data_IF_436169206939
#
_entry.id   IF_436169206939
#
_cell.length_a   1.000
_cell.length_b   1.000
_cell.length_c   1.000
_cell.angle_alpha   90.00
_cell.angle_beta   90.00
_cell.angle_gamma   90.00
#
_symmetry.space_group_name_H-M   'P 1'
#
loop_
_entity.id
_entity.type
_entity.pdbx_description
1 polymer ?
#
# COMPACT_ATOMS: atom_id res chain seq x y z
N UNK A 1 0.67 -0.42 12.11
CA UNK A 1 1.46 -1.10 11.29
C UNK A 1 2.33 -0.52 11.06
N UNK A 2 3.64 -1.25 10.83
CA UNK A 2 4.99 -0.92 10.37
C UNK A 2 4.99 -0.14 9.41
N UNK A 3 5.62 0.89 8.53
CA UNK A 3 5.44 1.38 7.74
C UNK A 3 7.05 1.77 6.60
N UNK A 4 7.43 1.34 5.95
CA UNK A 4 8.54 1.57 5.50
C UNK A 4 8.77 2.53 4.02
N UNK A 5 9.19 3.81 4.12
CA UNK A 5 9.56 4.71 2.95
C UNK A 5 10.73 5.35 3.06
N UNK A 6 10.94 6.47 1.77
CA UNK A 6 12.00 7.12 2.29
C UNK A 6 11.80 8.39 3.06
N UNK A 7 12.69 9.03 3.40
CA UNK A 7 12.28 10.10 4.10
C UNK A 7 11.80 11.50 3.71
N UNK A 8 12.16 11.36 2.16
CA UNK A 8 11.49 13.11 1.74
C UNK A 8 10.08 12.02 0.37
N UNK A 9 9.57 11.28 0.68
CA UNK A 9 8.77 10.91 -0.17
C UNK A 9 7.12 11.56 0.57
N UNK A 10 6.75 12.83 0.40
CA UNK A 10 5.61 13.56 0.96
C UNK A 10 3.97 12.94 0.66
N UNK A 11 4.10 12.60 -0.54
CA UNK A 11 2.65 11.91 -0.60
C UNK A 11 2.63 10.67 0.49
N UNK A 12 3.89 10.11 0.26
CA UNK A 12 3.76 8.95 1.75
C UNK A 12 3.30 8.98 3.17
N UNK A 13 3.85 10.29 3.37
CA UNK A 13 2.89 10.90 4.48
C UNK A 13 1.40 11.55 4.45
N UNK A 14 1.20 11.70 3.42
CA UNK A 14 -0.44 11.95 3.38
C UNK A 14 -1.10 10.98 3.25
N UNK A 15 -0.38 9.38 2.70
CA UNK A 15 -1.04 8.15 2.64
C UNK A 15 -1.43 7.88 4.44
N UNK A 16 0.13 7.98 4.91
CA UNK A 16 0.34 7.91 6.64
C UNK A 16 -1.03 8.45 7.30
N UNK A 17 -1.38 9.54 7.31
CA UNK A 17 -2.00 10.00 7.74
C UNK A 17 -4.02 9.93 7.65
N UNK A 18 -4.07 9.28 6.22
CA UNK A 18 -5.14 9.09 5.71
C UNK A 18 -5.22 7.59 6.40
N UNK A 19 -4.56 6.37 6.69
CA UNK A 19 -4.09 5.22 7.61
C UNK A 19 -4.74 5.85 8.71
N UNK A 20 -3.80 6.34 9.84
CA UNK A 20 -4.57 6.74 11.02
C UNK A 20 -5.84 7.51 11.26
N UNK A 21 -6.12 8.10 10.42
CA UNK A 21 -7.87 9.07 10.32
C UNK A 21 -8.69 7.64 10.62
N UNK A 22 -8.28 6.22 9.84
CA UNK A 22 -8.86 5.54 9.69
C UNK A 22 -9.00 4.39 10.96
N UNK A 23 -8.27 5.10 11.85
CA UNK A 23 -8.00 4.01 13.20
C UNK A 23 -6.41 3.10 13.01
N UNK A 24 -6.00 3.31 12.21
CA UNK A 24 -4.72 2.73 11.95
C UNK A 24 -3.18 2.84 13.13
N UNK A 25 -3.01 2.31 13.50
CA UNK A 25 -1.71 2.65 14.85
C UNK A 25 -0.69 2.58 13.85
N UNK A 26 0.21 3.86 12.95
CA UNK A 26 1.54 3.68 12.69
C UNK A 26 2.67 3.97 13.04
N UNK A 27 3.87 2.82 13.07
CA UNK A 27 5.27 3.04 13.15
C UNK A 27 6.10 3.55 12.10
N UNK A 28 6.69 4.49 11.73
CA UNK A 28 7.02 4.60 10.54
C UNK A 28 9.08 4.36 10.84
N UNK A 29 9.22 3.95 9.45
CA UNK A 29 10.91 3.35 9.64
C UNK A 29 10.97 4.08 8.05
N UNK A 30 11.63 4.92 8.46
CA UNK A 30 12.57 5.80 7.23
C UNK A 30 13.98 4.86 6.52
N UNK A 31 13.69 4.11 5.16
CA UNK A 31 14.89 3.90 4.49
C UNK A 31 15.34 4.50 3.39
N UNK A 32 16.74 4.58 3.45
CA UNK A 32 17.47 4.95 1.78
C UNK A 32 16.84 3.92 0.79
N UNK A 33 16.77 2.71 1.29
CA UNK A 33 16.36 1.71 0.10
C UNK A 33 15.07 0.88 0.26
N UNK A 34 14.58 0.98 -0.77
CA UNK A 34 13.22 0.26 -0.20
C UNK A 34 13.02 -0.84 -1.05
N UNK A 35 14.01 -1.82 -1.87
CA UNK A 35 14.54 -2.54 -2.41
C UNK A 35 14.13 -4.15 -1.90
N UNK A 36 15.34 -3.98 -0.75
CA UNK A 36 15.64 -5.02 -0.03
C UNK A 36 14.04 -5.57 0.77
N UNK A 37 13.65 -3.89 1.36
CA UNK A 37 12.18 -3.93 2.38
C UNK A 37 11.04 -5.15 0.86
N UNK A 38 10.73 -4.34 -0.59
CA UNK A 38 10.22 -4.61 -0.83
C UNK A 38 10.40 -6.53 -1.05
N UNK A 39 11.59 -6.70 -1.63
CA UNK A 39 12.03 -8.57 -2.05
C UNK A 39 11.89 -9.34 -0.77
N UNK A 40 12.23 -9.01 0.57
CA UNK A 40 12.02 -9.52 2.35
C UNK A 40 10.70 -9.70 2.40
N UNK A 41 9.79 -9.00 1.75
CA UNK A 41 8.32 -8.82 1.89
C UNK A 41 7.31 -9.77 1.03
N UNK A 42 8.11 -9.98 -0.42
CA UNK A 42 8.07 -11.11 -1.43
C UNK A 42 6.67 -9.71 -2.41
N UNK A 43 6.69 -8.35 -2.42
CA UNK A 43 6.67 -7.79 -3.64
C UNK A 43 6.86 -7.99 -4.74
N UNK A 44 5.86 -8.51 -5.94
CA UNK A 44 5.99 -9.05 -6.92
C UNK A 44 6.71 -7.95 -7.83
N UNK A 45 7.58 -8.40 -8.71
CA UNK A 45 8.49 -7.28 -9.97
C UNK A 45 7.53 -6.63 -10.25
N UNK A 46 7.78 -5.52 -10.80
CA UNK A 46 6.94 -4.86 -11.23
C UNK A 46 5.61 -4.48 -10.60
N UNK A 47 5.58 -4.60 -9.72
CA UNK A 47 4.53 -3.93 -8.51
C UNK A 47 4.74 -2.98 -7.49
N UNK A 48 5.85 -2.76 -7.43
CA UNK A 48 6.30 -1.72 -6.59
C UNK A 48 5.81 -0.18 -6.69
N UNK A 49 5.52 0.42 -5.32
CA UNK A 49 5.10 1.42 -5.24
C UNK A 49 6.18 2.53 -3.91
N UNK A 50 6.04 4.03 -4.07
CA UNK A 50 6.76 4.36 -3.33
C UNK A 50 7.23 4.04 -1.58
N UNK A 51 6.14 3.24 -1.05
CA UNK A 51 6.05 2.57 0.15
C UNK A 51 5.58 1.50 0.37
N UNK A 52 6.07 0.83 1.84
CA UNK A 52 5.35 -0.88 1.82
C UNK A 52 5.47 -0.79 3.21
N UNK A 53 3.96 -1.38 3.55
CA UNK A 53 4.12 -1.98 4.84
C UNK A 53 3.44 -2.89 5.36
N UNK A 54 3.34 -3.09 6.79
CA UNK A 54 2.92 -4.28 7.33
C UNK A 54 2.01 -4.66 8.52
N UNK A 55 0.79 -5.30 8.46
CA UNK A 55 -0.22 -5.15 9.18
C UNK A 55 -0.93 -6.84 9.43
N UNK A 56 -0.84 -7.24 10.07
CA UNK A 56 -1.76 -8.31 10.45
C UNK A 56 -0.75 -9.69 9.99
N UNK A 57 0.20 -9.57 9.11
CA UNK A 57 0.74 -10.57 8.42
C UNK A 57 0.72 -10.55 6.90
N UNK A 58 0.28 -9.02 6.89
CA UNK A 58 0.00 -8.92 5.12
C UNK A 58 1.21 -8.06 5.15
N UNK A 59 1.16 -7.68 3.91
CA UNK A 59 1.99 -6.79 3.41
C UNK A 59 0.80 -5.71 2.49
N UNK A 60 1.05 -4.25 2.60
CA UNK A 60 0.17 -3.57 1.75
C UNK A 60 1.46 -2.51 1.44
N UNK A 61 1.49 -2.52 -0.40
CA UNK A 61 2.08 -2.07 -1.11
C UNK A 61 1.64 -0.70 -1.67
N UNK A 62 2.33 0.50 -1.47
CA UNK A 62 1.78 1.81 -2.42
C UNK A 62 0.52 2.44 -1.63
N UNK A 63 -0.41 2.92 -2.62
CA UNK A 63 -1.57 4.30 -1.91
C UNK A 63 -2.78 3.88 -1.91
N UNK A 64 -2.66 2.40 -1.02
CA UNK A 64 -4.04 0.98 -1.04
C UNK A 64 -4.90 2.11 0.22
N UNK A 65 -6.59 2.49 -0.39
CA UNK A 65 -7.32 2.63 0.64
C UNK A 65 -7.36 1.74 1.88
N UNK A 66 -7.37 2.81 2.97
CA UNK A 66 -7.82 2.41 4.42
C UNK A 66 -8.52 1.06 4.33
N UNK A 67 -9.88 1.41 3.75
CA UNK A 67 -10.97 0.47 3.83
C UNK A 67 -10.61 -0.98 2.85
N UNK A 68 -9.65 -1.38 1.99
CA UNK A 68 -9.36 -2.40 1.34
C UNK A 68 -8.53 -3.26 2.29
N UNK A 69 -7.88 -2.46 3.20
CA UNK A 69 -7.14 -2.68 4.29
C UNK A 69 -7.56 -3.40 5.51
N UNK A 70 -8.80 -2.81 6.12
CA UNK A 70 -10.01 -3.13 6.89
C UNK A 70 -10.68 -4.88 6.35
N UNK A 71 -11.42 -4.82 4.88
CA UNK A 71 -11.59 -6.05 4.21
C UNK A 71 -10.43 -6.67 4.35
N UNK A 72 -9.52 -6.69 4.01
CA UNK A 72 -8.47 -7.68 3.58
C UNK A 72 -8.18 -8.20 5.34
N UNK A 73 -8.06 -7.39 6.44
CA UNK A 73 -7.88 -8.12 7.60
C UNK A 73 -9.43 -8.93 8.70
N UNK A 74 -10.70 -8.15 7.94
CA UNK A 74 -11.49 -8.92 8.47
C UNK A 74 -11.71 -10.16 7.24
N UNK A 75 -11.60 -10.24 6.30
CA UNK A 75 -11.71 -11.48 5.02
C UNK A 75 -10.93 -12.65 5.80
N UNK A 76 -9.49 -11.90 6.00
CA UNK A 76 -8.34 -13.16 6.24
C UNK A 76 -7.65 -14.00 5.31
N UNK A 77 -7.91 -13.50 3.64
CA UNK A 77 -7.55 -14.63 2.91
C UNK A 77 -6.35 -15.22 3.13
N UNK A 78 -6.08 -16.51 2.64
CA UNK A 78 -4.73 -16.90 2.15
C UNK A 78 -4.07 -16.17 1.16
N UNK A 79 -3.35 -15.40 1.49
CA UNK A 79 -2.66 -14.42 0.29
C UNK A 79 -1.79 -13.53 1.09
N UNK A 80 0.14 -12.74 0.45
CA UNK A 80 0.40 -12.22 1.09
C UNK A 80 0.25 -10.79 1.47
N UNK A 81 -0.57 -9.97 0.22
CA UNK A 81 -1.06 -8.26 1.09
C UNK A 81 -2.10 -8.14 -0.09
N UNK A 82 -1.80 -6.69 -0.14
CA UNK A 82 -2.63 -6.09 -1.50
C UNK A 82 -1.65 -5.06 -2.07
N UNK A 83 -1.91 -5.09 -2.95
CA UNK A 83 -0.80 -3.62 -4.03
C UNK A 83 -1.61 -2.97 -4.74
N UNK A 84 -0.92 -1.71 -4.62
CA UNK A 84 -1.35 -0.66 -5.59
C UNK A 84 -0.26 -0.08 -6.83
N UNK A 85 0.40 -0.42 -7.55
CA UNK A 85 1.53 -0.74 -8.56
C UNK A 85 2.06 0.93 -8.64
N UNK A 86 2.85 1.25 -9.05
CA UNK A 86 2.52 3.11 -8.96
C UNK A 86 2.00 4.23 -8.00
N UNK A 87 1.98 5.15 -8.74
CA UNK A 87 0.86 6.27 -8.04
C UNK A 87 0.03 7.00 -8.26
N UNK A 88 -0.82 6.23 -8.77
CA UNK A 88 -2.51 6.77 -9.32
C UNK A 88 -2.87 7.77 -8.96
N UNK A 89 -3.18 8.95 -9.55
CA UNK A 89 -3.80 10.13 -8.77
C UNK A 89 -4.57 10.17 -8.69
N UNK A 90 -5.23 10.47 -7.54
CA UNK A 90 -6.65 10.09 -6.51
C UNK A 90 -6.54 9.39 -5.40
N UNK A 91 -5.94 8.13 -5.63
CA UNK A 91 -5.66 7.70 -4.65
C UNK A 91 -5.06 8.14 -3.24
N UNK A 92 -4.90 7.68 -2.07
CA UNK A 92 -4.90 8.22 -0.69
C UNK A 92 -4.08 8.50 -0.36
N UNK A 93 -3.49 9.94 -0.38
CA UNK A 93 -2.21 10.55 -1.03
C UNK A 93 -1.67 10.97 -1.52
N UNK A 94 -2.14 10.73 -3.03
CA UNK A 94 -1.76 11.38 -4.39
C UNK A 94 -3.13 11.83 -4.79
N UNK A 95 -4.21 12.81 -4.09
CA UNK A 95 -4.68 13.62 -4.15
C UNK A 95 -4.24 14.75 -4.51
N UNK A 96 -5.13 15.67 -5.80
CA UNK A 96 -4.77 16.72 -6.41
C UNK A 96 -5.46 17.67 -6.61
N UNK A 97 -5.21 18.97 -6.24
CA UNK A 97 -6.31 20.48 -5.82
C UNK A 97 -7.44 20.21 -7.02
N UNK A 98 -7.10 19.77 -8.08
CA UNK A 98 -8.07 19.82 -9.44
C UNK A 98 -9.41 19.14 -8.90
N UNK A 99 -8.71 17.74 -8.23
CA UNK A 99 -9.81 16.80 -7.95
C UNK A 99 -9.94 15.71 -9.22
N UNK A 100 -8.92 15.63 -9.58
CA UNK A 100 -8.39 14.95 -10.72
C UNK A 100 -8.24 13.22 -10.38
N UNK A 101 -8.97 12.58 -10.59
CA UNK A 101 -8.29 10.80 -10.42
C UNK A 101 -8.82 10.17 -11.57
N UNK A 102 -7.24 9.27 -11.76
CA UNK A 102 -7.42 8.23 -12.13
C UNK A 102 -8.05 6.75 -11.66
N UNK A 103 -8.55 5.97 -12.45
CA UNK A 103 -9.15 4.54 -12.21
C UNK A 103 -7.78 3.73 -11.77
N UNK A 104 -8.27 3.09 -10.69
CA UNK A 104 -7.32 2.08 -10.35
C UNK A 104 -7.48 0.90 -9.50
N UNK A 105 -6.70 -0.67 -9.96
CA UNK A 105 -7.07 -1.35 -9.18
C UNK A 105 -6.29 -1.75 -8.29
N UNK A 106 -6.80 -2.26 -7.00
CA UNK A 106 -5.87 -2.57 -5.72
C UNK A 106 -5.84 -4.02 -6.21
N UNK A 107 -4.66 -4.75 -5.87
CA UNK A 107 -4.76 -6.55 -6.20
C UNK A 107 -4.82 -6.70 -5.18
N UNK A 108 -5.11 -8.14 -5.09
CA UNK A 108 -4.24 -9.35 -4.23
C UNK A 108 -3.17 -9.85 -4.66
N UNK A 109 -2.01 -9.86 -3.25
CA UNK A 109 -0.84 -10.56 -3.96
C UNK A 109 -0.88 -12.14 -3.26
N UNK A 110 -1.27 -13.33 -3.79
CA UNK A 110 -1.02 -14.61 -3.83
C UNK A 110 0.32 -14.82 -3.45
N UNK A 111 0.47 -16.03 -2.23
CA UNK A 111 1.65 -16.12 -1.97
C UNK A 111 2.85 -17.32 -3.16
N UNK A 112 2.21 -16.92 -4.00
CA UNK A 112 3.26 -17.34 -5.40
C UNK A 112 3.88 -16.40 -6.09
N UNK A 113 3.46 -15.55 -5.25
CA UNK A 113 3.46 -14.00 -6.05
C UNK A 113 2.53 -13.36 -7.09
N UNK A 114 1.76 -14.38 -7.43
CA UNK A 114 0.28 -14.20 -8.97
C UNK A 114 -0.43 -13.06 -8.38
N UNK A 115 -0.90 -12.24 -8.86
CA UNK A 115 -1.73 -11.10 -8.64
C UNK A 115 -3.37 -11.00 -9.31
N UNK A 116 -4.28 -11.00 -8.18
CA UNK A 116 -5.47 -10.65 -8.93
C UNK A 116 -6.46 -9.42 -8.86
N UNK A 117 -7.39 -9.05 -9.43
CA UNK A 117 -7.87 -7.85 -8.91
C UNK A 117 -8.63 -7.67 -7.67
N UNK A 118 -8.88 -7.05 -6.38
CA UNK A 118 -9.00 -7.20 -5.45
C UNK A 118 -10.33 -6.37 -5.12
N UNK A 119 -10.25 -5.02 -5.63
CA UNK A 119 -11.10 -3.64 -5.93
C UNK A 119 -10.57 -2.47 -6.47
N UNK A 120 -11.52 -2.30 -7.49
CA UNK A 120 -11.29 -1.10 -8.12
C UNK A 120 -12.39 0.13 -7.73
N UNK A 121 -11.65 1.59 -8.23
CA UNK A 121 -12.15 2.59 -7.48
C UNK A 121 -11.62 3.59 -9.39
#
# INVERSE_FOLDING_TARGET
MTVHKTPTCGCCGVWIDHVQKAGFTVDVHDMDDLGLVKERLGVPYAKGSCHTAEIGGYVIEGHVPAADIKRLLEEKPNARGLVLPGMPLGSPGMEVPEGRQQPFTVELIHRDGTTEPFAQH
#
